data_IF_807008797389
#
_entry.id   IF_807008797389
#
_cell.length_a   1.000
_cell.length_b   1.000
_cell.length_c   1.000
_cell.angle_alpha   90.00
_cell.angle_beta   90.00
_cell.angle_gamma   90.00
#
_symmetry.space_group_name_H-M   'P 1'
#
loop_
_entity.id
_entity.type
_entity.pdbx_description
1 polymer ?
#
# COMPACT_ATOMS: atom_id res chain seq x y z
N UNK A 1 -7.93 -8.89 6.43
CA UNK A 1 -7.32 -9.30 4.95
C UNK A 1 -8.24 -10.61 4.59
N UNK A 2 -8.88 -11.69 5.08
CA UNK A 2 -9.96 -12.35 4.73
C UNK A 2 -9.71 -12.87 3.04
N UNK A 3 -10.38 -12.67 2.69
CA UNK A 3 -10.73 -13.36 1.21
C UNK A 3 -9.95 -12.41 0.21
N UNK A 4 -9.56 -11.20 0.44
CA UNK A 4 -8.87 -10.00 0.10
C UNK A 4 -6.96 -10.74 0.03
N UNK A 5 -6.88 -11.43 0.70
CA UNK A 5 -5.42 -11.78 0.51
C UNK A 5 -4.74 -12.87 -0.37
N UNK A 6 -4.06 -13.01 -1.50
CA UNK A 6 -3.40 -13.84 -2.14
C UNK A 6 -3.40 -15.34 -1.52
N UNK A 7 -2.85 -15.17 -0.27
CA UNK A 7 -2.14 -16.47 0.42
C UNK A 7 -1.89 -16.10 1.98
N UNK A 8 -1.84 -17.01 2.62
CA UNK A 8 -0.97 -17.50 4.34
C UNK A 8 0.17 -17.30 3.82
N UNK A 9 0.99 -17.60 3.16
CA UNK A 9 2.23 -18.08 2.69
C UNK A 9 2.75 -16.65 2.27
N UNK A 10 3.29 -15.81 3.10
CA UNK A 10 4.10 -14.28 2.39
C UNK A 10 4.97 -14.61 1.01
N UNK A 11 5.79 -15.11 0.92
CA UNK A 11 6.34 -15.41 -0.04
C UNK A 11 5.71 -15.56 -1.89
N UNK A 12 4.46 -16.12 -1.62
CA UNK A 12 3.16 -16.35 -2.47
C UNK A 12 2.79 -15.46 -2.26
N UNK A 13 2.07 -13.90 -1.49
CA UNK A 13 1.99 -13.39 -1.58
C UNK A 13 2.29 -12.08 -2.43
N UNK A 14 3.54 -12.00 -1.88
CA UNK A 14 4.71 -11.32 -2.71
C UNK A 14 4.77 -11.80 -4.17
N UNK A 15 5.20 -12.54 -4.85
CA UNK A 15 5.30 -13.59 -5.93
C UNK A 15 4.00 -13.35 -6.94
N UNK A 16 2.65 -13.23 -6.57
CA UNK A 16 1.50 -12.99 -6.97
C UNK A 16 1.26 -11.31 -6.94
N UNK A 17 1.72 -10.93 -6.02
CA UNK A 17 1.35 -9.18 -5.91
C UNK A 17 2.39 -8.67 -7.16
N UNK A 18 3.36 -9.14 -7.27
CA UNK A 18 4.66 -8.92 -8.28
C UNK A 18 3.98 -8.84 -9.40
N UNK A 19 3.80 -10.39 -10.03
CA UNK A 19 2.95 -10.81 -11.07
C UNK A 19 2.13 -9.81 -11.54
N UNK A 20 0.83 -9.61 -10.48
CA UNK A 20 -0.57 -8.86 -10.79
C UNK A 20 -0.38 -7.67 -11.05
N UNK A 21 0.71 -6.56 -10.37
CA UNK A 21 1.06 -4.96 -10.60
C UNK A 21 1.97 -5.16 -12.29
N UNK A 22 2.82 -6.30 -12.50
CA UNK A 22 3.65 -6.60 -13.99
C UNK A 22 1.74 -6.48 -14.93
N UNK A 23 1.50 -7.24 -14.81
CA UNK A 23 0.45 -7.02 -15.72
C UNK A 23 -0.50 -5.66 -15.64
N UNK A 24 -0.99 -4.97 -15.01
CA UNK A 24 -0.98 -3.56 -14.35
C UNK A 24 0.02 -2.47 -15.84
N UNK A 25 0.98 -2.42 -15.51
CA UNK A 25 2.21 -2.07 -15.99
C UNK A 25 2.21 -2.39 -16.95
N UNK A 26 2.40 -3.58 -17.79
CA UNK A 26 2.31 -3.95 -19.45
C UNK A 26 0.85 -3.10 -20.16
N UNK A 27 -0.33 -3.18 -19.44
CA UNK A 27 -1.09 -2.51 -19.84
C UNK A 27 -1.27 -0.99 -19.91
N UNK A 28 -0.42 -0.23 -19.29
CA UNK A 28 -0.60 1.22 -19.23
C UNK A 28 -1.36 1.68 -17.64
N UNK A 29 -1.09 0.65 -16.69
CA UNK A 29 -2.46 1.23 -15.15
C UNK A 29 -0.84 1.04 -14.45
N UNK A 30 -0.84 2.40 -13.55
CA UNK A 30 0.05 2.31 -11.92
C UNK A 30 -0.49 1.48 -11.27
N UNK A 31 -0.13 0.11 -10.53
CA UNK A 31 -0.08 -0.42 -9.89
C UNK A 31 -0.09 -0.06 -8.20
N UNK A 32 -0.97 -0.17 -6.86
CA UNK A 32 -0.78 0.27 -5.73
C UNK A 32 -0.67 -0.66 -4.92
N UNK A 33 1.17 -0.66 -4.01
CA UNK A 33 0.76 -2.01 -3.21
C UNK A 33 -0.09 -1.61 -1.84
N UNK A 34 -0.61 -2.55 -1.00
CA UNK A 34 -2.03 -1.91 -0.03
C UNK A 34 -2.09 -3.45 0.93
N UNK A 35 -1.73 -2.79 2.18
CA UNK A 35 -1.72 -1.65 2.75
C UNK A 35 -0.15 -1.76 3.91
N UNK A 36 0.26 -1.06 3.35
CA UNK A 36 2.08 -1.15 3.73
C UNK A 36 2.24 -0.74 4.81
N UNK A 37 3.19 -1.08 6.19
CA UNK A 37 3.78 -2.49 5.64
C UNK A 37 3.32 -4.12 6.27
N UNK A 38 1.42 -3.48 6.22
CA UNK A 38 0.89 -5.03 6.69
C UNK A 38 -0.59 -4.64 7.22
N UNK A 39 -1.42 -5.47 6.92
CA UNK A 39 -2.66 -5.46 7.91
C UNK A 39 -2.99 -7.05 8.29
N UNK A 40 -2.08 -8.04 7.99
CA UNK A 40 -2.24 -9.15 8.28
C UNK A 40 -2.91 -9.53 9.30
N UNK A 41 -2.33 -9.29 10.78
CA UNK A 41 -2.59 -9.35 12.41
C UNK A 41 -3.17 -8.60 12.86
N UNK A 42 -4.11 -7.59 12.34
CA UNK A 42 -5.34 -6.77 12.86
C UNK A 42 -6.12 -7.40 13.13
N UNK A 43 -7.16 -7.70 14.13
CA UNK A 43 -7.62 -7.99 14.79
C UNK A 43 -9.21 -7.62 13.94
N UNK A 44 -9.23 -6.69 13.84
CA UNK A 44 -10.34 -5.69 13.38
C UNK A 44 -10.69 -4.92 12.14
N UNK A 45 -11.48 -4.62 11.56
CA UNK A 45 -11.38 -3.97 10.25
C UNK A 45 -11.34 -2.10 10.60
N UNK A 46 -10.50 -2.30 10.19
CA UNK A 46 -10.36 -0.40 9.95
C UNK A 46 -10.51 0.27 9.34
N UNK A 47 -12.13 0.07 8.99
CA UNK A 47 -12.94 0.98 8.29
C UNK A 47 -14.06 1.38 9.70
N UNK A 48 -13.96 0.61 10.55
CA UNK A 48 -14.65 0.77 11.79
C UNK A 48 -14.75 1.09 13.04
N UNK A 49 -12.66 0.70 13.56
CA UNK A 49 -11.91 0.72 14.29
C UNK A 49 -10.72 0.93 14.21
N UNK A 50 -10.30 1.54 14.95
CA UNK A 50 -8.74 1.85 15.24
C UNK A 50 -8.05 0.39 15.03
N UNK A 51 -7.22 -0.55 14.21
CA UNK A 51 -6.95 -1.75 14.39
C UNK A 51 -5.59 -1.45 15.05
N UNK A 52 -5.54 -2.45 15.87
CA UNK A 52 -3.84 -2.74 16.92
C UNK A 52 -2.98 -3.72 16.48
N UNK A 53 -1.98 -3.32 16.41
CA UNK A 53 -1.31 -4.91 16.51
C UNK A 53 -0.18 -5.28 16.97
N UNK A 54 -0.83 -6.09 17.90
CA UNK A 54 0.16 -6.50 19.23
C UNK A 54 0.73 -7.45 19.00
N UNK A 55 1.71 -7.78 18.07
CA UNK A 55 2.76 -8.60 18.45
C UNK A 55 4.09 -8.27 18.01
N UNK A 56 5.19 -9.06 18.57
CA UNK A 56 6.49 -8.78 18.64
C UNK A 56 7.41 -8.64 16.93
N UNK A 57 8.01 -7.92 16.77
CA UNK A 57 8.73 -6.98 15.69
C UNK A 57 9.20 -8.66 14.87
N UNK A 58 10.08 -9.49 15.69
CA UNK A 58 10.40 -10.28 15.00
C UNK A 58 9.56 -11.65 13.91
N UNK A 59 8.02 -11.09 14.51
CA UNK A 59 7.43 -12.23 14.02
C UNK A 59 6.78 -11.37 12.98
N UNK A 60 6.74 -9.90 13.20
CA UNK A 60 5.77 -8.77 11.99
C UNK A 60 6.86 -9.15 10.70
N UNK A 61 8.27 -9.15 10.94
CA UNK A 61 9.41 -9.16 9.80
C UNK A 61 8.80 -10.28 8.20
N UNK A 62 8.15 -11.39 8.94
CA UNK A 62 7.43 -12.25 7.80
C UNK A 62 6.77 -11.18 7.30
N UNK A 63 5.46 -10.76 7.71
CA UNK A 63 4.71 -9.41 7.27
C UNK A 63 5.05 -8.88 5.97
N UNK A 64 6.17 -8.19 7.10
CA UNK A 64 7.09 -7.46 5.57
C UNK A 64 7.53 -7.91 4.74
N UNK A 65 7.90 -9.14 4.14
CA UNK A 65 8.13 -10.20 2.96
C UNK A 65 7.42 -9.73 1.84
N UNK A 66 6.30 -9.97 1.53
CA UNK A 66 5.55 -9.74 0.28
C UNK A 66 5.76 -8.09 0.00
N UNK A 67 5.56 -7.22 0.85
CA UNK A 67 6.28 -5.73 0.28
C UNK A 67 8.05 -5.77 -0.28
N UNK A 68 8.95 -6.41 0.57
CA UNK A 68 10.15 -6.75 0.00
C UNK A 68 9.92 -7.20 -1.48
N UNK A 69 9.09 -8.02 -1.81
CA UNK A 69 9.37 -8.40 -3.18
C UNK A 69 8.88 -7.49 -3.93
N UNK A 70 7.48 -6.64 -3.88
CA UNK A 70 7.51 -5.51 -4.21
C UNK A 70 7.58 -3.73 -4.24
N UNK A 71 8.96 -4.28 -3.25
CA UNK A 71 9.69 -2.95 -3.00
C UNK A 71 10.32 -1.92 -4.58
N UNK A 72 10.45 -2.10 -5.67
CA UNK A 72 10.82 -1.98 -7.03
C UNK A 72 9.69 -1.17 -7.65
N UNK A 73 7.95 -1.48 -7.18
CA UNK A 73 6.97 -0.93 -7.66
C UNK A 73 6.59 0.55 -7.53
N UNK A 74 6.12 1.21 -8.25
CA UNK A 74 6.04 2.98 -8.52
C UNK A 74 5.18 3.75 -6.94
N UNK A 75 4.33 2.72 -6.52
CA UNK A 75 3.43 3.50 -5.71
C UNK A 75 2.54 2.42 -4.33
N UNK A 76 3.00 2.83 -3.41
CA UNK A 76 2.37 2.23 -2.34
C UNK A 76 1.47 2.99 -1.30
N UNK A 77 0.52 2.45 -0.74
CA UNK A 77 -0.69 3.18 0.16
C UNK A 77 -0.28 2.65 1.58
N UNK A 78 -0.14 3.29 2.65
CA UNK A 78 -0.25 2.95 3.92
C UNK A 78 -1.36 2.56 4.77
N UNK A 79 -1.59 2.15 5.70
CA UNK A 79 -2.83 1.74 6.39
C UNK A 79 -2.79 2.65 7.23
N UNK A 80 -4.34 2.34 7.95
CA UNK A 80 -4.37 3.55 9.29
C UNK A 80 -4.43 2.14 10.46
N UNK A 81 -3.16 1.61 11.31
CA UNK A 81 -3.22 0.81 12.29
C UNK A 81 -2.16 1.50 13.31
N UNK A 82 -1.93 0.89 14.27
CA UNK A 82 -0.95 1.32 15.68
C UNK A 82 -0.06 -0.28 15.37
N UNK A 83 1.26 -0.31 15.74
CA UNK A 83 2.30 -1.82 15.83
C UNK A 83 2.84 -1.16 16.45
N UNK A 84 2.28 -1.91 18.09
CA UNK A 84 2.57 -1.91 19.54
C UNK A 84 4.52 -1.67 19.14
N UNK A 85 4.85 -2.93 18.75
CA UNK A 85 6.57 -3.18 18.42
C UNK A 85 7.19 -2.15 18.48
N UNK A 86 6.67 -1.57 17.05
CA UNK A 86 7.26 -0.52 16.75
C UNK A 86 7.04 1.40 16.86
N UNK A 87 5.42 1.63 17.52
CA UNK A 87 5.09 3.01 17.44
C UNK A 87 4.31 2.56 18.13
N UNK A 88 3.67 2.67 19.38
CA UNK A 88 2.33 2.89 19.85
C UNK A 88 1.29 3.69 20.06
N UNK A 89 1.94 4.89 19.79
CA UNK A 89 1.95 6.62 20.10
C UNK A 89 1.37 6.95 18.63
N UNK A 90 1.46 6.37 17.49
CA UNK A 90 1.07 7.22 16.21
C UNK A 90 0.70 5.78 15.43
N UNK A 91 -0.37 6.17 14.38
CA UNK A 91 -0.92 5.03 13.62
C UNK A 91 -0.01 4.95 12.88
N UNK A 92 0.50 3.95 11.48
CA UNK A 92 1.57 4.30 10.49
C UNK A 92 1.28 4.72 9.65
N UNK A 93 0.25 5.41 8.96
CA UNK A 93 0.14 6.48 8.16
C UNK A 93 0.83 7.87 8.72
N UNK A 94 0.80 7.66 10.26
CA UNK A 94 1.13 9.59 10.79
C UNK A 94 2.62 9.16 11.90
N UNK A 95 3.44 7.67 11.55
CA UNK A 95 4.32 7.40 12.48
C UNK A 95 5.48 7.61 11.42
N UNK A 96 6.55 8.90 11.47
CA UNK A 96 7.99 8.80 11.17
C UNK A 96 8.72 7.74 11.04
N UNK A 97 9.07 7.00 12.81
CA UNK A 97 9.46 5.90 12.99
C UNK A 97 9.44 5.00 12.00
N UNK A 98 7.81 4.31 11.77
CA UNK A 98 7.22 3.12 10.78
C UNK A 98 7.38 3.90 9.68
N UNK A 99 7.53 4.80 8.81
CA UNK A 99 7.56 4.83 7.50
C UNK A 99 8.77 5.13 7.56
N UNK A 100 10.21 5.38 8.31
CA UNK A 100 11.96 5.39 7.86
C UNK A 100 12.50 4.35 8.10
N UNK A 101 12.04 3.60 9.30
CA UNK A 101 12.59 2.62 9.58
C UNK A 101 11.90 1.28 9.10
N UNK A 102 10.87 1.13 8.74
CA UNK A 102 10.37 -0.03 8.46
C UNK A 102 9.87 0.42 6.59
N UNK A 103 8.80 0.92 6.62
CA UNK A 103 8.84 1.30 4.57
C UNK A 103 10.20 1.79 4.02
N UNK A 104 10.47 2.54 4.31
CA UNK A 104 11.68 2.86 3.66
C UNK A 104 12.94 2.65 4.06
N UNK A 105 13.19 2.02 5.25
CA UNK A 105 14.41 1.18 5.65
C UNK A 105 14.28 -0.48 4.99
N UNK A 106 13.26 -1.00 5.69
CA UNK A 106 13.52 -2.46 6.22
C UNK A 106 12.83 -3.20 4.70
N UNK A 107 12.00 -2.59 4.07
CA UNK A 107 11.37 -2.93 3.27
C UNK A 107 11.92 -2.31 2.07
N UNK A 108 12.60 -1.13 1.75
CA UNK A 108 13.05 -0.74 0.88
C UNK A 108 12.66 0.55 -0.04
N UNK A 109 11.48 0.40 0.05
CA UNK A 109 10.32 0.99 -0.72
C UNK A 109 10.53 2.65 -1.07
N UNK A 110 10.80 2.85 -2.13
CA UNK A 110 11.84 4.29 -2.35
C UNK A 110 10.69 4.93 -2.95
N UNK A 111 9.23 4.83 -3.68
CA UNK A 111 8.06 4.83 -4.63
C UNK A 111 7.47 5.61 -3.85
N UNK A 112 6.59 6.24 -4.44
CA UNK A 112 5.53 6.85 -3.92
C UNK A 112 4.92 6.59 -3.30
N UNK A 113 4.35 7.10 -2.03
CA UNK A 113 4.06 6.69 -0.78
C UNK A 113 2.75 7.61 -0.22
N UNK A 114 1.46 6.80 -0.58
CA UNK A 114 0.43 7.70 -0.03
C UNK A 114 -0.72 7.56 0.83
N UNK A 115 -1.26 8.00 1.74
CA UNK A 115 -2.22 7.73 2.58
C UNK A 115 -2.87 6.56 2.39
N UNK A 116 -3.75 6.01 3.23
CA UNK A 116 -5.33 5.38 2.90
C UNK A 116 -6.09 6.61 2.73
N UNK A 117 -7.38 6.60 3.09
CA UNK A 117 -8.50 7.61 3.07
C UNK A 117 -7.86 8.03 4.29
N UNK A 118 -8.00 9.42 4.63
CA UNK A 118 -7.83 10.32 5.62
C UNK A 118 -9.35 10.46 6.15
N UNK A 119 -10.06 10.25 5.54
CA UNK A 119 -11.35 10.32 6.20
C UNK A 119 -12.33 9.07 6.72
N UNK A 120 -11.10 8.33 7.02
CA UNK A 120 -11.63 7.07 7.61
C UNK A 120 -11.61 7.07 9.04
N UNK A 121 -12.46 6.37 9.67
CA UNK A 121 -13.01 6.24 11.49
C UNK A 121 -12.14 6.02 11.72
N UNK A 122 -10.51 5.21 11.86
CA UNK A 122 -9.61 4.87 12.06
C UNK A 122 -8.76 5.77 12.88
N UNK A 123 -8.74 6.82 12.35
CA UNK A 123 -8.30 8.44 12.63
C UNK A 123 -9.08 8.94 13.68
N UNK A 124 -8.67 10.00 14.81
CA UNK A 124 -9.31 10.40 15.62
C UNK A 124 -10.24 11.36 15.31
N UNK A 125 -11.77 11.33 15.72
CA UNK A 125 -12.43 12.23 15.04
C UNK A 125 -12.39 13.65 15.86
N UNK A 126 -11.63 13.59 17.14
CA UNK A 126 -11.39 14.81 17.89
C UNK A 126 -9.76 15.34 17.07
N UNK A 127 -9.50 15.35 16.24
CA UNK A 127 -8.20 15.75 15.51
C UNK A 127 -8.79 15.98 13.92
N UNK A 128 -8.53 17.48 13.96
CA UNK A 128 -9.05 17.56 12.51
C UNK A 128 -8.57 17.56 11.27
N UNK A 129 -9.00 16.75 10.59
CA UNK A 129 -8.52 16.44 9.00
C UNK A 129 -7.34 16.98 8.46
N UNK A 130 -7.00 17.78 8.44
CA UNK A 130 -5.95 18.90 7.72
C UNK A 130 -4.55 18.90 8.95
N UNK A 131 -5.01 18.32 10.32
CA UNK A 131 -3.86 18.68 11.26
C UNK A 131 -3.74 16.52 10.72
N UNK A 132 -4.39 15.39 10.40
CA UNK A 132 -4.24 14.46 10.08
C UNK A 132 -3.50 13.93 8.72
N UNK A 133 -3.75 14.48 7.80
CA UNK A 133 -3.12 14.88 6.91
C UNK A 133 -1.99 15.27 6.74
N UNK A 134 -1.62 17.10 7.55
CA UNK A 134 -0.13 17.69 8.18
C UNK A 134 0.52 16.27 8.63
N UNK A 135 0.03 15.71 9.71
CA UNK A 135 0.55 14.52 10.47
C UNK A 135 1.80 13.62 9.60
N UNK A 136 0.75 13.38 8.31
CA UNK A 136 0.89 12.48 7.56
C UNK A 136 2.27 12.65 6.58
N UNK A 137 1.65 13.77 6.82
CA UNK A 137 3.02 14.68 5.28
C UNK A 137 4.25 14.65 6.15
N UNK A 138 4.61 15.09 7.21
CA UNK A 138 5.67 15.25 8.41
C UNK A 138 5.93 13.44 8.61
N UNK A 139 4.94 12.81 8.43
CA UNK A 139 5.97 11.61 9.07
C UNK A 139 6.48 10.49 7.90
N UNK A 140 6.52 11.00 6.63
CA UNK A 140 6.88 10.61 5.37
C UNK A 140 6.40 10.43 4.21
N UNK A 141 5.21 10.59 4.24
CA UNK A 141 3.88 10.15 2.75
C UNK A 141 4.02 11.33 2.07
N UNK A 142 4.03 11.22 0.94
CA UNK A 142 4.20 12.17 -0.34
C UNK A 142 2.67 12.38 -1.02
N UNK A 143 1.87 12.19 -0.98
CA UNK A 143 0.28 12.18 -1.13
C UNK A 143 -0.67 11.85 0.07
N UNK A 144 -1.57 12.48 -0.23
CA UNK A 144 -2.92 12.42 0.83
C UNK A 144 -4.17 12.05 0.16
N UNK A 145 -4.90 10.76 0.23
CA UNK A 145 -5.56 10.79 -0.30
C UNK A 145 -7.19 11.19 0.45
N UNK A 146 -8.10 11.44 -0.09
CA UNK A 146 -9.40 12.00 0.49
C UNK A 146 -10.43 11.35 -0.40
N UNK A 147 -11.02 10.21 -0.11
CA UNK A 147 -12.20 9.91 -1.18
C UNK A 147 -13.47 10.03 -0.99
N UNK A 148 -14.20 10.37 0.34
CA UNK A 148 -15.61 11.03 0.66
C UNK A 148 -15.85 11.72 -0.37
N UNK A 149 -15.17 12.59 -0.88
CA UNK A 149 -15.73 14.02 -1.96
C UNK A 149 -16.39 14.96 -1.06
N UNK A 150 -16.36 14.93 -0.11
CA UNK A 150 -17.30 16.54 1.01
C UNK A 150 -16.61 17.40 0.38
N UNK A 151 -17.02 18.25 0.11
CA UNK A 151 -16.39 19.54 -0.53
C UNK A 151 -16.18 20.67 0.97
N UNK A 152 -16.77 20.23 2.61
CA UNK A 152 -16.61 20.94 3.54
C UNK A 152 -15.04 20.16 4.00
N UNK A 153 -14.85 18.80 3.81
CA UNK A 153 -14.02 18.32 4.03
C UNK A 153 -12.69 19.02 2.98
N UNK A 154 -12.84 18.80 1.81
CA UNK A 154 -12.01 18.83 0.61
C UNK A 154 -11.41 20.52 1.04
N UNK A 155 -12.13 21.48 1.03
CA UNK A 155 -11.32 22.97 0.82
C UNK A 155 -10.98 23.43 1.68
N UNK A 156 -10.70 22.96 3.14
CA UNK A 156 -10.04 23.29 3.51
C UNK A 156 -8.31 22.28 3.86
N UNK A 157 -8.68 21.17 3.32
CA UNK A 157 -7.57 20.45 2.85
C UNK A 157 -6.37 21.20 1.86
N UNK A 158 -7.29 21.65 0.84
CA UNK A 158 -6.77 22.14 -0.55
C UNK A 158 -6.00 23.13 -0.24
N UNK A 159 -6.35 24.38 1.13
CA UNK A 159 -5.71 25.37 1.78
C UNK A 159 -4.48 25.17 2.78
N UNK A 160 -4.23 23.55 2.99
CA UNK A 160 -3.05 23.43 3.78
C UNK A 160 -1.93 22.56 3.38
N UNK A 161 -2.17 21.71 2.22
CA UNK A 161 -1.55 21.00 1.87
C UNK A 161 -0.69 21.76 0.28
N UNK A 162 0.76 21.27 0.70
CA UNK A 162 1.15 21.60 -0.40
C UNK A 162 1.58 21.59 -1.67
N UNK A 163 2.06 22.19 -2.59
CA UNK A 163 2.59 20.94 -3.76
C UNK A 163 3.28 20.35 -4.06
N UNK A 164 3.21 19.40 -4.82
CA UNK A 164 4.49 18.74 -4.72
C UNK A 164 5.66 19.32 -5.16
N UNK A 165 7.05 18.68 -3.67
CA UNK A 165 8.28 19.45 -4.44
C UNK A 165 9.14 18.26 -3.85
N UNK A 166 10.44 18.57 -4.00
CA UNK A 166 11.33 17.42 -4.11
C UNK A 166 11.18 16.07 -4.11
N UNK A 167 11.85 14.93 -2.90
CA UNK A 167 11.20 13.65 -3.27
C UNK A 167 10.40 13.19 -3.65
N UNK A 168 9.34 13.95 -3.22
CA UNK A 168 7.51 13.17 -3.67
C UNK A 168 7.26 13.94 -4.86
N UNK A 169 7.79 14.83 -5.57
CA UNK A 169 7.40 15.45 -6.75
C UNK A 169 8.54 14.19 -7.63
N UNK A 170 9.56 14.32 -7.57
CA UNK A 170 10.47 13.07 -8.04
C UNK A 170 9.79 11.58 -8.03
N UNK A 171 9.51 11.16 -7.20
CA UNK A 171 8.84 9.82 -7.30
C UNK A 171 7.30 9.90 -8.00
N UNK A 172 6.97 10.80 -7.77
CA UNK A 172 5.64 10.74 -8.39
C UNK A 172 6.38 10.82 -10.20
N UNK A 173 7.16 11.61 -10.65
CA UNK A 173 7.19 11.91 -11.79
C UNK A 173 7.83 10.69 -12.64
N UNK A 174 8.26 9.70 -11.13
CA UNK A 174 8.80 8.11 -12.43
C UNK A 174 8.10 7.60 -11.55
N UNK A 175 7.05 7.37 -11.41
CA UNK A 175 6.15 6.29 -11.51
C UNK A 175 4.68 7.05 -12.74
N UNK A 176 4.76 8.14 -13.15
CA UNK A 176 4.22 8.41 -14.21
C UNK A 176 4.68 8.59 -15.57
N UNK A 177 5.96 8.25 -15.37
CA UNK A 177 6.68 7.72 -16.76
C UNK A 177 6.59 6.70 -17.33
N UNK A 178 5.57 5.85 -15.92
CA UNK A 178 5.67 4.39 -16.68
C UNK A 178 3.94 4.21 -17.00
N UNK A 179 2.90 5.54 -16.90
CA UNK A 179 2.03 5.16 -17.61
C UNK A 179 2.30 5.22 -19.70
N UNK A 180 1.41 4.00 -20.27
CA UNK A 180 1.40 4.08 -21.60
C UNK A 180 0.05 4.44 -22.00
N UNK A 181 0.53 4.66 -23.32
CA UNK A 181 -0.70 4.53 -24.15
C UNK A 181 -1.12 3.23 -25.13
N UNK A 182 0.13 2.37 -24.61
CA UNK A 182 0.30 1.04 -25.73
C UNK A 182 -1.30 0.72 -25.28
N UNK A 183 -1.86 -0.01 -26.53
CA UNK A 183 -2.79 -1.31 -26.49
C UNK A 183 -1.83 -2.50 -26.68
N UNK A 184 -1.92 -3.57 -25.38
CA UNK A 184 -0.99 -4.61 -24.88
C UNK A 184 -2.04 -5.44 -26.25
N UNK A 185 -1.00 -6.52 -26.80
CA UNK A 185 -1.37 -7.60 -27.72
C UNK A 185 -2.01 -8.24 -26.81
N UNK A 186 -1.53 -8.47 -24.86
CA UNK A 186 -2.33 -9.55 -24.49
C UNK A 186 -4.15 -10.15 -24.89
N UNK A 187 -4.07 -11.48 -24.86
CA UNK A 187 -5.71 -11.38 -25.42
C UNK A 187 -5.91 -12.63 -23.92
N UNK A 188 -6.93 -12.86 -23.43
CA UNK A 188 -7.33 -13.75 -23.01
C UNK A 188 -6.82 -15.20 -22.64
N UNK A 189 -6.75 -15.95 -23.40
CA UNK A 189 -6.01 -17.13 -23.70
C UNK A 189 -4.78 -16.85 -23.09
N UNK A 190 -3.80 -15.96 -23.83
CA UNK A 190 -2.18 -16.10 -23.21
C UNK A 190 -2.33 -15.48 -21.62
N UNK A 191 -3.29 -14.83 -21.34
CA UNK A 191 -3.21 -14.24 -19.99
C UNK A 191 -3.38 -15.37 -18.80
N UNK A 192 -4.43 -15.95 -19.54
CA UNK A 192 -5.20 -17.60 -18.71
C UNK A 192 -3.77 -18.27 -18.59
N UNK A 193 -3.50 -18.02 -19.56
CA UNK A 193 -2.21 -19.61 -19.71
C UNK A 193 -1.00 -19.07 -18.67
N UNK A 194 -0.45 -17.61 -18.94
CA UNK A 194 0.19 -17.72 -18.22
C UNK A 194 0.34 -17.67 -16.32
N UNK A 195 -0.78 -17.10 -16.70
CA UNK A 195 -1.91 -17.14 -14.58
C UNK A 195 -1.65 -18.51 -14.51
N UNK A 196 -1.85 -19.43 -15.26
CA UNK A 196 -2.15 -20.77 -14.62
C UNK A 196 -0.98 -21.51 -14.08
N UNK A 197 0.40 -20.87 -15.33
CA UNK A 197 1.55 -21.58 -14.94
C UNK A 197 2.11 -21.26 -13.63
N UNK A 198 2.03 -19.44 -13.41
CA UNK A 198 2.28 -19.25 -12.16
C UNK A 198 1.72 -19.61 -11.09
N UNK A 199 0.19 -20.14 -10.95
CA UNK A 199 -0.33 -20.53 -10.08
C UNK A 199 -0.03 -21.75 -9.66
N UNK A 200 0.50 -23.01 -10.67
CA UNK A 200 0.84 -24.31 -10.65
C UNK A 200 2.22 -24.18 -10.17
N UNK A 201 3.09 -23.23 -9.82
CA UNK A 201 4.13 -23.30 -9.23
C UNK A 201 3.88 -22.98 -7.80
N UNK A 202 3.16 -22.47 -7.20
CA UNK A 202 3.06 -22.38 -5.42
C UNK A 202 1.80 -23.08 -5.35
N UNK A 203 0.81 -23.57 -6.15
CA UNK A 203 -0.64 -24.26 -5.81
C UNK A 203 -0.37 -25.63 -6.15
N UNK A 204 0.06 -26.80 -6.23
CA UNK A 204 0.47 -27.88 -6.53
C UNK A 204 -1.14 -29.11 -7.03
N UNK A 205 -2.53 -28.52 -6.76
CA UNK A 205 -3.18 -28.82 -6.87
C UNK A 205 -4.35 -27.91 -7.77
N UNK A 206 -3.64 -27.20 -8.31
CA UNK A 206 -4.42 -26.25 -9.46
C UNK A 206 -4.21 -27.04 -10.54
N UNK A 207 -5.46 -27.27 -11.64
CA UNK A 207 -5.48 -27.61 -12.69
C UNK A 207 -4.18 -27.04 -13.71
N UNK A 208 -3.46 -27.83 -14.06
CA UNK A 208 -2.50 -27.49 -14.88
C UNK A 208 -2.84 -27.30 -16.37
N UNK A 209 -3.77 -28.17 -16.65
CA UNK A 209 -4.11 -27.75 -17.90
C UNK A 209 -5.76 -28.61 -18.46
N UNK A 210 -6.74 -26.69 -19.07
CA UNK A 210 -7.83 -27.44 -19.79
C UNK A 210 -7.36 -26.93 -20.85
#
# INVERSE_FOLDING_TARGET
MGNRAFSAHPEVVGALGKAVAQGFLDEGALPVIKHIPGHGHAAVDSHEVLPVVDVALDVLVEDFAPFRHCNTLPLAMTGHLIFNAIDAENVSTQSSTLIEKIIRGHIGFDGLLMTDDISMKALSPEISITKHAQRALQAGCDVILHCNGKPSEMFPLMEVLPNLTGRALERTEKAMALLTDKISKTNETSAEKEWRELISDHFPESPKNV
#
